data_IF_717736520207
#
_entry.id   IF_717736520207
#
_cell.length_a   1.000
_cell.length_b   1.000
_cell.length_c   1.000
_cell.angle_alpha   90.00
_cell.angle_beta   90.00
_cell.angle_gamma   90.00
#
_symmetry.space_group_name_H-M   'P 1'
#
loop_
_entity.id
_entity.type
_entity.pdbx_description
1 polymer ?
#
# COMPACT_ATOMS: atom_id res chain seq x y z
N UNK A 1 -25.03 1.88 -6.46
CA UNK A 1 -24.47 2.35 -7.07
C UNK A 1 -23.12 2.71 -7.42
N UNK A 2 -22.01 1.76 -7.82
CA UNK A 2 -21.51 1.54 -9.04
C UNK A 2 -20.33 0.64 -8.71
N UNK A 3 -21.24 -0.69 -9.16
CA UNK A 3 -20.81 -2.02 -9.69
C UNK A 3 -20.49 -1.89 -11.24
N UNK A 4 -19.57 -1.25 -11.95
CA UNK A 4 -19.13 -1.41 -13.55
C UNK A 4 -18.15 -0.58 -13.64
N UNK A 5 -16.72 -1.17 -13.91
CA UNK A 5 -15.78 -0.88 -14.49
C UNK A 5 -15.07 -1.65 -14.41
N UNK A 6 -14.60 -3.14 -14.03
CA UNK A 6 -13.89 -4.06 -14.52
C UNK A 6 -14.25 -5.61 -15.23
N UNK A 7 -14.48 -5.36 -16.87
CA UNK A 7 -14.87 -5.86 -17.97
C UNK A 7 -14.49 -5.54 -19.22
N UNK A 8 -13.75 -4.94 -19.71
CA UNK A 8 -13.58 -4.95 -21.21
C UNK A 8 -11.74 -4.76 -21.97
N UNK A 9 -11.19 -5.62 -21.71
CA UNK A 9 -9.90 -6.10 -22.29
C UNK A 9 -9.31 -7.56 -22.61
N UNK A 10 -10.46 -8.06 -22.86
CA UNK A 10 -10.15 -9.20 -23.79
C UNK A 10 -11.12 -9.56 -25.26
N UNK A 11 -10.21 -8.71 -26.13
CA UNK A 11 -10.11 -9.05 -27.60
C UNK A 11 -9.78 -8.33 -28.01
N UNK A 12 -8.79 -8.36 -29.00
CA UNK A 12 -8.25 -8.39 -30.53
C UNK A 12 -6.70 -8.45 -30.37
N UNK A 13 -6.63 -9.92 -30.82
CA UNK A 13 -5.61 -10.48 -31.54
C UNK A 13 -5.06 -9.72 -32.77
N UNK A 14 -3.56 -9.42 -32.92
CA UNK A 14 -3.59 -9.12 -34.35
C UNK A 14 -2.15 -9.89 -34.49
N UNK A 15 -2.33 -10.54 -35.25
CA UNK A 15 -0.91 -11.57 -36.19
C UNK A 15 -0.18 -10.72 -36.73
N UNK A 16 1.20 -10.41 -36.07
CA UNK A 16 2.35 -9.82 -36.56
C UNK A 16 3.19 -10.05 -37.26
N UNK A 17 3.45 -10.44 -38.43
CA UNK A 17 4.64 -11.38 -39.60
C UNK A 17 5.76 -11.53 -38.57
N UNK A 18 6.72 -12.09 -38.43
CA UNK A 18 7.52 -12.43 -38.81
C UNK A 18 8.58 -11.36 -40.00
N UNK A 19 9.78 -10.75 -39.63
CA UNK A 19 10.56 -10.53 -41.13
C UNK A 19 11.90 -10.41 -40.05
N UNK A 20 12.92 -11.24 -40.03
CA UNK A 20 13.65 -11.50 -40.02
C UNK A 20 14.87 -10.17 -40.68
N UNK A 21 15.76 -9.69 -39.59
CA UNK A 21 16.75 -8.54 -39.97
C UNK A 21 18.00 -8.64 -38.94
N UNK A 22 19.15 -8.87 -39.51
CA UNK A 22 20.25 -9.16 -38.23
C UNK A 22 20.46 -7.65 -37.54
N UNK A 23 21.35 -7.22 -36.73
CA UNK A 23 21.94 -5.48 -35.91
C UNK A 23 20.98 -5.25 -35.55
N UNK A 24 20.98 -5.67 -34.03
CA UNK A 24 20.51 -4.64 -32.91
C UNK A 24 21.93 -4.52 -32.03
N UNK A 25 22.79 -4.01 -32.19
CA UNK A 25 24.02 -4.07 -31.28
C UNK A 25 23.18 -2.96 -30.25
N UNK A 26 24.42 -3.00 -29.15
CA UNK A 26 24.74 -2.25 -27.43
C UNK A 26 23.85 -1.39 -27.50
N UNK A 27 23.86 -0.12 -28.57
CA UNK A 27 22.40 0.77 -28.46
C UNK A 27 21.29 0.52 -28.50
N UNK A 28 20.36 -0.81 -28.85
CA UNK A 28 19.29 -1.18 -28.10
C UNK A 28 18.64 -1.50 -26.76
N UNK A 29 19.55 -2.00 -25.82
CA UNK A 29 19.51 -1.97 -24.42
C UNK A 29 19.59 -0.79 -23.95
N UNK A 30 20.11 0.55 -24.54
CA UNK A 30 19.89 1.61 -23.75
C UNK A 30 18.72 2.27 -23.67
N UNK A 31 18.15 2.22 -24.35
CA UNK A 31 17.25 3.11 -25.16
C UNK A 31 15.82 2.67 -23.99
N UNK A 32 15.67 1.38 -23.45
CA UNK A 32 14.82 0.72 -22.56
C UNK A 32 15.15 1.27 -21.27
N UNK A 33 16.20 1.85 -20.45
CA UNK A 33 16.80 2.21 -19.42
C UNK A 33 16.26 3.64 -19.36
N UNK A 34 16.07 4.66 -20.11
CA UNK A 34 15.59 5.94 -20.45
C UNK A 34 14.42 6.00 -20.81
N UNK A 35 13.85 5.17 -21.36
CA UNK A 35 12.43 5.45 -21.86
C UNK A 35 11.54 6.16 -20.57
N UNK A 36 11.02 7.67 -21.07
CA UNK A 36 10.43 7.92 -19.89
C UNK A 36 8.41 7.45 -20.06
N UNK A 37 8.39 7.04 -21.18
CA UNK A 37 7.40 6.37 -21.24
C UNK A 37 6.44 5.61 -20.25
N UNK A 38 5.30 4.96 -19.80
CA UNK A 38 4.70 4.27 -18.81
C UNK A 38 4.32 3.35 -20.16
N UNK A 39 4.64 1.92 -19.58
CA UNK A 39 3.96 0.70 -19.60
C UNK A 39 3.27 0.00 -18.59
N UNK A 40 2.34 -1.16 -19.00
CA UNK A 40 1.98 -1.93 -18.25
C UNK A 40 3.01 -3.17 -18.73
N UNK A 41 3.62 -3.87 -17.55
CA UNK A 41 4.65 -4.75 -17.53
C UNK A 41 4.61 -5.77 -16.51
N UNK A 42 5.71 -6.73 -15.79
CA UNK A 42 5.59 -7.52 -15.13
C UNK A 42 6.92 -7.07 -14.57
N UNK A 43 7.12 -7.16 -13.15
CA UNK A 43 8.60 -7.34 -12.44
C UNK A 43 8.76 -8.23 -11.24
N UNK A 44 9.52 -9.36 -11.42
CA UNK A 44 10.13 -9.82 -10.17
C UNK A 44 10.96 -9.15 -9.18
N UNK A 45 10.77 -9.16 -7.98
CA UNK A 45 11.75 -8.84 -6.97
C UNK A 45 12.36 -9.91 -6.80
N UNK A 46 13.70 -9.62 -6.09
CA UNK A 46 14.82 -10.31 -5.50
C UNK A 46 14.49 -11.10 -4.48
N UNK A 47 13.77 -10.79 -4.06
CA UNK A 47 13.02 -12.16 -3.13
C UNK A 47 11.35 -13.13 -3.41
N UNK A 48 11.40 -12.86 -4.73
CA UNK A 48 10.54 -13.42 -5.44
C UNK A 48 9.51 -12.89 -5.71
N UNK A 49 8.42 -12.28 -4.93
CA UNK A 49 7.42 -11.53 -5.23
C UNK A 49 7.41 -10.83 -6.65
N UNK A 50 6.31 -11.05 -7.35
CA UNK A 50 5.76 -10.75 -8.52
C UNK A 50 4.63 -9.05 -8.63
N UNK A 51 4.97 -8.33 -8.98
CA UNK A 51 4.52 -6.71 -9.37
C UNK A 51 3.99 -6.76 -11.17
N UNK A 52 2.73 -6.31 -11.26
CA UNK A 52 2.11 -6.45 -12.26
C UNK A 52 0.99 -4.85 -11.88
N UNK A 53 2.06 -3.86 -13.40
CA UNK A 53 1.19 -2.72 -13.38
C UNK A 53 1.82 -1.85 -14.13
N UNK A 54 2.05 -0.54 -14.27
CA UNK A 54 2.62 0.39 -14.66
C UNK A 54 4.19 0.27 -14.57
N UNK A 55 5.01 0.74 -15.57
CA UNK A 55 6.59 0.56 -15.44
C UNK A 55 7.17 1.81 -16.40
N UNK A 56 7.86 3.04 -16.02
CA UNK A 56 9.12 3.20 -16.23
C UNK A 56 10.39 2.92 -16.89
N UNK A 57 10.84 2.29 -17.83
CA UNK A 57 12.24 1.91 -18.18
C UNK A 57 11.92 -0.09 -17.81
N UNK A 58 12.60 -0.56 -16.46
CA UNK A 58 12.73 -1.32 -16.20
C UNK A 58 12.11 -1.71 -14.40
N UNK A 59 11.37 -0.84 -14.00
CA UNK A 59 10.94 -0.92 -12.56
C UNK A 59 9.36 -0.09 -12.41
N UNK A 60 9.05 -1.09 -11.46
CA UNK A 60 7.64 -0.56 -11.27
C UNK A 60 7.90 1.25 -11.17
N UNK A 61 6.54 1.79 -11.58
CA UNK A 61 6.06 3.30 -11.42
C UNK A 61 5.25 3.38 -12.09
N UNK A 62 4.22 4.37 -11.13
CA UNK A 62 3.10 4.60 -11.37
C UNK A 62 1.81 3.35 -10.53
N UNK A 63 1.06 2.53 -11.05
CA UNK A 63 -0.11 1.72 -10.40
C UNK A 63 0.20 0.48 -10.78
N UNK A 64 -0.05 -0.32 -9.73
CA UNK A 64 0.29 -1.77 -10.28
C UNK A 64 -0.34 -2.52 -8.34
N UNK A 65 -0.01 -3.99 -8.85
CA UNK A 65 -0.19 -5.08 -7.85
C UNK A 65 0.79 -5.60 -7.90
N UNK A 66 1.99 -6.06 -6.58
CA UNK A 66 2.11 -6.76 -6.04
C UNK A 66 1.94 -8.25 -5.55
N UNK A 67 2.23 -9.18 -5.78
CA UNK A 67 1.84 -10.27 -4.73
C UNK A 67 3.02 -10.88 -4.38
N UNK A 68 3.21 -10.84 -2.98
CA UNK A 68 4.31 -11.35 -2.25
C UNK A 68 4.37 -12.96 -2.20
N UNK A 69 5.56 -13.04 -1.64
CA UNK A 69 5.82 -15.16 -1.89
C UNK A 69 5.04 -15.56 -0.72
N UNK A 70 4.70 -14.26 0.68
CA UNK A 70 3.79 -15.18 1.63
C UNK A 70 2.93 -14.78 1.59
N UNK A 71 2.21 -14.66 0.54
CA UNK A 71 0.36 -14.43 0.17
C UNK A 71 0.13 -13.27 0.20
N UNK A 72 0.80 -11.97 0.72
CA UNK A 72 0.21 -10.99 1.12
C UNK A 72 0.08 -10.29 -0.18
N UNK A 73 -0.46 -9.39 -0.45
CA UNK A 73 -0.71 -8.57 -1.90
C UNK A 73 -0.81 -6.90 -1.50
N UNK A 74 -0.05 -6.42 -2.17
CA UNK A 74 -0.31 -4.62 -2.53
C UNK A 74 -0.96 -4.37 -3.65
N UNK A 75 -1.83 -3.34 -3.56
CA UNK A 75 -2.21 -2.48 -4.81
C UNK A 75 -1.68 -1.28 -4.38
N UNK A 76 -1.53 -0.70 -5.42
CA UNK A 76 -1.31 1.02 -5.33
C UNK A 76 -0.26 1.39 -5.88
N UNK A 77 0.02 2.55 -5.43
CA UNK A 77 1.30 3.49 -6.59
C UNK A 77 2.40 3.17 -5.76
N UNK A 78 3.39 2.95 -6.84
CA UNK A 78 5.04 2.61 -6.98
C UNK A 78 5.93 4.07 -7.64
N UNK A 79 6.99 4.15 -7.15
CA UNK A 79 7.91 5.39 -7.49
C UNK A 79 9.33 4.57 -7.53
N UNK A 80 9.78 4.90 -9.12
CA UNK A 80 11.18 3.49 -8.88
C UNK A 80 11.21 2.42 -8.15
N UNK A 81 10.04 1.46 -8.33
CA UNK A 81 10.10 0.65 -7.66
C UNK A 81 9.92 0.19 -6.01
N UNK A 82 9.52 1.43 -5.50
CA UNK A 82 8.99 1.32 -4.10
C UNK A 82 7.72 1.76 -3.97
N UNK A 83 6.80 1.36 -2.89
CA UNK A 83 5.25 1.90 -2.56
C UNK A 83 5.48 3.15 -1.99
N UNK A 84 5.21 4.12 -3.36
CA UNK A 84 4.96 5.36 -2.37
C UNK A 84 3.18 6.19 -3.07
N UNK A 85 2.77 6.91 -2.39
CA UNK A 85 1.34 7.33 -2.60
C UNK A 85 0.46 6.63 -1.67
N UNK A 86 -0.33 6.75 -2.48
CA UNK A 86 -1.56 5.78 -2.02
C UNK A 86 -1.89 4.17 -2.35
N UNK A 87 -1.90 3.34 -1.21
CA UNK A 87 -1.95 1.97 -1.53
C UNK A 87 -2.75 1.09 -0.64
N UNK A 88 -3.14 0.01 -0.90
CA UNK A 88 -3.64 -0.87 -0.02
C UNK A 88 -2.92 -2.19 0.68
N UNK A 89 -2.76 -2.64 1.64
CA UNK A 89 -2.42 -3.53 1.95
C UNK A 89 -2.94 -5.16 2.47
N UNK A 90 -3.35 -5.92 1.35
CA UNK A 90 -3.60 -7.30 2.08
C UNK A 90 -2.82 -7.99 3.00
N UNK A 91 -3.04 -8.54 4.12
CA UNK A 91 -2.99 -10.05 5.11
C UNK A 91 -2.98 -11.26 4.50
N UNK A 92 -2.63 -12.30 4.37
CA UNK A 92 -3.48 -13.56 4.10
C UNK A 92 -4.28 -13.85 4.98
N UNK A 93 -4.57 -13.57 6.52
CA UNK A 93 -4.90 -13.44 8.01
C UNK A 93 -6.22 -13.12 7.76
N UNK A 94 -6.79 -11.33 7.19
CA UNK A 94 -7.35 -10.84 6.62
C UNK A 94 -7.49 -9.23 6.97
N UNK A 95 -6.31 -9.16 7.45
CA UNK A 95 -5.57 -7.90 8.24
C UNK A 95 -5.42 -6.78 7.37
N UNK A 96 -5.49 -5.58 7.04
CA UNK A 96 -5.58 -5.13 6.03
C UNK A 96 -5.07 -3.24 6.36
N UNK A 97 -3.85 -2.83 5.43
CA UNK A 97 -3.99 -1.23 5.64
C UNK A 97 -4.33 -0.91 4.37
N UNK A 98 -4.64 0.23 4.48
CA UNK A 98 -5.32 1.08 3.57
C UNK A 98 -5.02 2.57 3.99
N UNK A 99 -4.05 3.58 2.96
CA UNK A 99 -3.57 4.69 3.29
C UNK A 99 -2.23 4.65 2.47
N UNK A 100 -1.17 5.94 3.15
CA UNK A 100 -0.08 6.46 2.51
C UNK A 100 1.24 5.69 2.37
N UNK A 101 1.39 5.74 1.88
CA UNK A 101 2.98 4.80 1.42
C UNK A 101 4.74 5.98 1.32
N UNK A 102 5.25 5.50 1.93
CA UNK A 102 6.65 6.29 1.52
C UNK A 102 7.79 5.54 1.95
N UNK A 103 8.59 5.13 0.60
CA UNK A 103 9.88 4.37 0.72
C UNK A 103 9.63 2.80 1.16
N UNK A 104 8.62 2.56 0.80
CA UNK A 104 7.95 0.85 1.28
C UNK A 104 7.57 0.88 2.34
N UNK A 105 7.38 1.77 3.20
CA UNK A 105 6.68 2.22 4.49
C UNK A 105 5.41 2.96 4.89
N UNK A 106 4.35 2.63 5.70
CA UNK A 106 3.04 3.22 6.09
C UNK A 106 3.83 4.40 6.49
N UNK A 107 3.09 5.35 6.53
CA UNK A 107 3.38 7.01 6.32
C UNK A 107 2.01 7.45 5.97
N UNK A 108 1.92 8.89 6.75
CA UNK A 108 0.77 10.10 6.51
C UNK A 108 -0.61 9.04 7.37
N UNK A 109 -0.83 9.56 6.74
CA UNK A 109 -2.57 9.18 6.73
C UNK A 109 -2.80 7.57 6.53
N UNK A 110 -3.53 6.84 7.22
CA UNK A 110 -4.24 5.56 6.95
C UNK A 110 -4.72 4.80 8.31
N UNK A 111 -5.52 3.49 7.62
CA UNK A 111 -6.14 3.22 8.36
C UNK A 111 -5.91 1.48 8.59
N UNK A 112 -5.90 0.77 9.68
CA UNK A 112 -5.83 -0.57 9.50
C UNK A 112 -6.54 -1.11 10.34
N UNK A 113 -7.26 -2.22 9.82
CA UNK A 113 -8.00 -3.27 10.33
C UNK A 113 -7.46 -4.82 10.32
N UNK A 114 -7.59 -4.76 11.92
CA UNK A 114 -7.30 -5.89 12.89
C UNK A 114 -8.10 -6.95 12.49
N UNK A 115 -7.50 -8.27 12.49
CA UNK A 115 -8.24 -9.53 12.25
C UNK A 115 -9.45 -9.43 13.61
N UNK A 116 -9.35 -9.26 14.51
CA UNK A 116 -10.37 -9.17 16.26
C UNK A 116 -11.20 -7.72 15.48
N UNK A 117 -11.33 -7.20 14.54
CA UNK A 117 -12.29 -6.00 13.90
C UNK A 117 -12.28 -4.93 14.61
N UNK A 118 -11.02 -5.03 15.08
CA UNK A 118 -10.69 -3.16 15.50
C UNK A 118 -9.79 -2.49 14.42
N UNK A 119 -9.92 -1.10 14.50
CA UNK A 119 -9.79 -0.62 13.43
C UNK A 119 -9.35 0.86 14.00
N UNK A 120 -7.64 0.89 13.31
CA UNK A 120 -6.95 2.11 13.96
C UNK A 120 -7.28 3.37 12.85
N UNK A 121 -7.11 4.53 12.35
CA UNK A 121 -8.00 5.46 11.78
C UNK A 121 -6.71 6.82 12.80
N UNK A 122 -5.85 6.77 11.43
CA UNK A 122 -4.68 7.59 12.22
C UNK A 122 -3.46 8.03 11.57
N UNK A 123 -2.90 8.30 11.89
CA UNK A 123 -1.21 9.07 11.75
C UNK A 123 -0.46 7.38 11.72
N UNK A 124 0.59 7.56 10.73
CA UNK A 124 1.44 6.61 10.88
C UNK A 124 2.76 6.97 9.93
N UNK A 125 3.63 6.74 10.97
CA UNK A 125 5.62 7.08 10.96
C UNK A 125 6.36 6.03 10.92
N UNK A 126 6.81 5.40 9.75
CA UNK A 126 8.11 4.43 9.39
C UNK A 126 7.32 3.10 9.91
N UNK A 127 6.09 2.13 9.48
CA UNK A 127 5.03 1.84 9.78
C UNK A 127 4.19 1.68 11.66
N UNK A 128 4.60 2.39 12.26
CA UNK A 128 4.05 2.77 13.62
C UNK A 128 3.07 3.50 13.18
N UNK A 129 2.25 3.24 14.40
CA UNK A 129 0.66 4.61 14.58
C UNK A 129 1.58 5.57 15.61
N UNK A 130 1.67 6.60 14.92
CA UNK A 130 1.89 7.94 15.40
C UNK A 130 1.44 8.78 14.96
N UNK A 131 1.42 10.04 16.10
CA UNK A 131 0.74 11.62 15.93
C UNK A 131 -1.01 11.13 16.40
N UNK A 132 -1.83 11.88 15.96
CA UNK A 132 -3.10 11.89 16.20
C UNK A 132 -4.02 10.51 15.77
N UNK A 133 -5.11 9.86 15.78
CA UNK A 133 -5.55 8.38 15.98
C UNK A 133 -6.38 8.19 16.43
N UNK A 134 -7.13 7.90 16.24
CA UNK A 134 -8.55 6.85 16.53
C UNK A 134 -8.30 5.55 16.34
N UNK A 135 -8.52 4.46 17.42
CA UNK A 135 -8.88 3.33 17.70
C UNK A 135 -9.87 2.69 18.04
N UNK A 136 -11.14 2.35 16.87
CA UNK A 136 -12.10 1.46 17.37
C UNK A 136 -12.30 0.25 17.88
N UNK A 137 -12.45 0.08 18.98
CA UNK A 137 -13.13 -1.43 19.15
C UNK A 137 -14.08 -1.96 18.90
N UNK A 138 -14.09 -3.18 19.06
CA UNK A 138 -14.98 -4.17 17.92
C UNK A 138 -16.31 -4.33 19.16
N UNK A 139 -16.04 -4.16 20.29
CA UNK A 139 -17.18 -4.18 21.70
C UNK A 139 -17.93 -2.27 21.40
N UNK A 140 -17.49 -1.60 20.53
CA UNK A 140 -18.01 -0.11 20.79
C UNK A 140 -17.24 0.88 21.17
N UNK A 141 -16.29 0.69 21.74
CA UNK A 141 -15.40 1.43 22.73
C UNK A 141 -14.41 1.96 21.71
N UNK A 142 -13.95 3.33 21.73
CA UNK A 142 -13.66 4.24 21.27
C UNK A 142 -11.84 4.93 22.24
N UNK A 143 -10.89 5.10 21.27
CA UNK A 143 -9.76 5.70 22.06
C UNK A 143 -9.42 6.72 20.95
N UNK A 144 -9.46 8.06 21.43
CA UNK A 144 -8.77 9.44 20.19
C UNK A 144 -7.94 9.85 21.41
N UNK A 145 -6.91 10.03 20.70
CA UNK A 145 -5.23 10.83 21.28
C UNK A 145 -4.60 10.92 20.46
N UNK A 146 -2.91 11.12 21.05
CA UNK A 146 -2.14 10.83 20.42
C UNK A 146 -1.07 9.72 20.49
N UNK A 147 -0.23 8.98 19.85
CA UNK A 147 0.21 7.94 19.78
C UNK A 147 2.04 8.09 19.35
N UNK A 148 2.49 7.45 20.34
CA UNK A 148 3.87 7.54 19.26
C UNK A 148 4.68 5.82 19.06
N UNK A 149 5.00 5.10 18.22
CA UNK A 149 5.45 4.61 18.11
C UNK A 149 4.53 3.07 18.55
N UNK A 150 2.87 2.97 18.22
CA UNK A 150 1.90 1.81 18.83
C UNK A 150 1.83 2.18 19.91
N UNK A 151 2.23 3.33 20.56
CA UNK A 151 2.20 3.35 22.17
C UNK A 151 0.94 4.68 22.25
N UNK A 152 -0.30 4.81 22.86
CA UNK A 152 -0.88 5.46 23.81
C UNK A 152 0.02 6.63 24.50
N UNK A 153 0.32 7.94 24.21
CA UNK A 153 1.06 8.63 24.75
C UNK A 153 0.17 10.04 25.04
N UNK A 154 0.71 11.23 25.68
CA UNK A 154 -0.18 12.46 26.21
C UNK A 154 -1.16 12.19 25.99
N UNK A 155 -2.02 13.38 25.51
CA UNK A 155 -3.78 13.66 25.83
C UNK A 155 -4.35 12.43 24.92
N UNK A 156 -5.49 11.94 25.89
CA UNK A 156 -6.20 10.91 25.07
C UNK A 156 -7.91 11.15 25.72
N UNK A 157 -8.81 10.67 24.90
CA UNK A 157 -10.00 10.39 25.40
C UNK A 157 -10.66 8.76 24.83
N UNK A 158 -10.92 8.29 26.58
CA UNK A 158 -11.62 6.68 25.71
C UNK A 158 -12.83 7.14 26.17
N UNK A 159 -13.72 6.42 25.48
CA UNK A 159 -15.01 6.68 25.20
C UNK A 159 -15.56 5.08 25.19
N UNK A 160 -16.57 4.82 26.60
CA UNK A 160 -17.14 3.76 25.95
C UNK A 160 -18.54 3.06 25.38
N UNK A 161 -18.70 2.10 24.79
CA UNK A 161 -19.85 1.94 24.81
C UNK A 161 -21.07 2.52 25.30
N UNK A 162 -21.04 2.31 26.17
CA UNK A 162 -22.63 3.12 27.26
C UNK A 162 -22.14 4.82 27.00
N UNK A 163 -21.03 5.60 26.51
CA UNK A 163 -21.05 6.72 25.81
C UNK A 163 -20.14 7.47 27.38
N UNK A 164 -19.86 6.54 28.39
CA UNK A 164 -19.15 6.68 29.50
C UNK A 164 -17.18 7.67 28.54
N UNK A 165 -17.10 8.46 29.54
CA UNK A 165 -15.65 8.77 29.08
C UNK A 165 -14.88 8.92 30.06
N UNK A 166 -13.36 9.40 29.97
CA UNK A 166 -12.23 9.19 30.59
C UNK A 166 -11.54 10.08 29.79
N UNK A 167 -11.04 10.89 30.25
CA UNK A 167 -9.45 11.85 29.77
C UNK A 167 -8.02 11.79 30.20
N UNK A 168 -7.35 11.62 29.93
CA UNK A 168 -5.97 11.49 30.82
C UNK A 168 -5.19 11.59 30.01
N UNK A 169 -3.58 12.28 31.25
CA UNK A 169 -2.48 12.88 29.75
C UNK A 169 -1.89 10.88 30.22
N UNK A 170 -1.27 10.40 29.55
CA UNK A 170 -0.69 9.30 29.28
C UNK A 170 1.03 9.36 29.18
N UNK A 171 1.11 9.03 30.28
CA UNK A 171 3.12 9.01 30.28
C UNK A 171 3.42 7.35 29.66
N UNK A 172 4.31 7.32 28.63
CA UNK A 172 4.91 5.62 28.80
C UNK A 172 5.93 5.35 29.64
N UNK A 173 5.78 5.17 31.07
CA UNK A 173 6.64 4.72 32.16
C UNK A 173 7.98 3.44 30.87
N UNK A 174 9.31 4.05 31.44
CA UNK A 174 10.10 3.27 30.33
C UNK A 174 10.41 2.12 31.05
#
# INVERSE_FOLDING_TARGET
>A
YTTLLLALLAQEGVMAQENEGKKGGFFGKIKDTFSTEIKIGNYTFKDGSVYTGEMKGRKPNGKGKTVFKNGDVFEGEYVKGKREGYGIYMFPDGEKYEGQWFQDQQHGKGIYYFMNNNRYDGMWYQDYQHGEGTMYYHNGDLYVGHWVNDKREGEGTYTWANGAKYSCLLYTSD
#
